data_IF_326322089211
#
_entry.id   IF_326322089211
#
_cell.length_a   1.000
_cell.length_b   1.000
_cell.length_c   1.000
_cell.angle_alpha   90.00
_cell.angle_beta   90.00
_cell.angle_gamma   90.00
#
_symmetry.space_group_name_H-M   'P 1'
#
loop_
_entity.id
_entity.type
_entity.pdbx_description
1 polymer ?
#
# COMPACT_ATOMS: atom_id res chain seq x y z
N UNK A 1 0.86 -0.58 -0.33
CA UNK A 1 1.12 0.47 -0.85
C UNK A 1 0.93 1.52 -0.01
N UNK A 2 2.13 2.12 0.88
CA UNK A 2 2.09 2.68 2.23
C UNK A 2 2.80 4.06 1.58
N UNK A 3 3.82 4.68 0.65
CA UNK A 3 3.88 5.69 0.31
C UNK A 3 3.72 6.44 -1.09
N UNK A 4 4.06 5.80 -1.71
CA UNK A 4 4.18 6.15 -3.63
C UNK A 4 3.28 4.96 -4.81
N UNK A 5 2.43 5.62 -5.17
CA UNK A 5 1.55 4.25 -6.16
C UNK A 5 2.13 4.70 -7.33
N UNK A 6 3.29 5.19 -7.93
CA UNK A 6 4.07 5.35 -9.47
C UNK A 6 5.16 4.30 -8.71
N UNK A 7 5.76 4.31 -7.55
CA UNK A 7 6.60 2.89 -7.59
C UNK A 7 5.75 1.67 -7.53
N UNK A 8 4.72 1.69 -6.90
CA UNK A 8 3.50 0.40 -6.79
C UNK A 8 2.80 -0.22 -8.25
N UNK A 9 3.09 0.65 -8.88
CA UNK A 9 2.31 0.57 -10.48
C UNK A 9 4.14 0.32 -11.23
N UNK A 10 5.14 0.31 -11.03
CA UNK A 10 6.22 0.21 -11.52
C UNK A 10 6.60 -1.08 -11.16
N UNK A 11 6.50 -1.74 -10.00
CA UNK A 11 6.74 -3.10 -9.29
C UNK A 11 5.36 -3.94 -10.21
N UNK A 12 4.51 -4.02 -10.44
CA UNK A 12 3.07 -4.35 -10.48
C UNK A 12 3.52 -4.97 -12.10
N UNK A 13 4.23 -3.84 -12.84
CA UNK A 13 4.28 -3.81 -14.58
C UNK A 13 5.62 -5.21 -14.71
N UNK A 14 7.08 -4.83 -13.69
CA UNK A 14 7.76 -5.88 -13.13
C UNK A 14 7.00 -7.21 -13.41
N UNK A 15 6.54 -7.65 -12.18
CA UNK A 15 5.84 -8.57 -11.49
C UNK A 15 4.62 -9.09 -13.16
N UNK A 16 4.00 -8.48 -13.48
CA UNK A 16 3.51 -8.88 -14.60
C UNK A 16 3.96 -9.47 -15.96
N UNK A 17 5.10 -9.04 -16.35
CA UNK A 17 6.08 -9.31 -17.44
C UNK A 17 6.67 -10.86 -17.03
N UNK A 18 6.80 -10.73 -15.53
CA UNK A 18 7.34 -12.03 -15.13
C UNK A 18 6.59 -12.90 -14.94
N UNK A 19 4.88 -13.26 -15.37
CA UNK A 19 3.43 -13.54 -14.87
C UNK A 19 3.42 -13.85 -13.75
N UNK A 20 4.29 -12.79 -12.37
CA UNK A 20 3.22 -13.02 -11.32
C UNK A 20 2.45 -11.99 -11.15
N UNK A 21 1.23 -12.56 -10.45
CA UNK A 21 0.12 -11.85 -9.85
C UNK A 21 -0.13 -11.99 -7.93
N UNK A 22 -0.15 -10.68 -7.94
CA UNK A 22 0.19 -9.58 -6.41
C UNK A 22 -1.19 -9.19 -6.17
N UNK A 23 -1.73 -9.29 -4.70
CA UNK A 23 -2.69 -8.23 -4.14
C UNK A 23 -2.03 -7.10 -3.89
N UNK A 24 -2.31 -5.68 -4.56
CA UNK A 24 -1.70 -4.52 -3.57
C UNK A 24 -3.06 -3.95 -2.69
N UNK A 25 -2.65 -4.03 -1.98
CA UNK A 25 -2.78 -3.10 -0.74
C UNK A 25 -2.38 -1.78 -0.85
N UNK A 26 -3.83 -1.04 -0.66
CA UNK A 26 -4.03 0.26 -0.45
C UNK A 26 -4.34 1.15 0.73
N UNK A 27 -4.00 2.01 1.09
CA UNK A 27 -3.94 2.82 2.07
C UNK A 27 -4.73 3.88 1.61
N UNK A 28 -6.16 3.89 2.31
CA UNK A 28 -7.30 5.27 1.95
C UNK A 28 -7.13 6.01 2.87
N UNK A 29 -6.26 5.86 4.51
CA UNK A 29 -6.43 6.96 5.16
C UNK A 29 -4.57 7.18 5.18
N UNK A 30 -4.00 8.34 4.29
CA UNK A 30 -2.58 8.42 4.57
C UNK A 30 -2.20 10.14 3.77
N UNK A 31 -1.32 10.39 3.97
CA UNK A 31 -0.86 11.55 3.73
C UNK A 31 -0.16 11.62 2.71
N UNK A 32 0.52 10.21 2.15
CA UNK A 32 1.33 10.54 1.02
C UNK A 32 0.85 10.92 -0.28
N UNK A 33 -0.79 10.20 -0.48
CA UNK A 33 -1.52 10.52 -1.87
C UNK A 33 -2.86 10.40 -1.49
N UNK A 34 -3.50 10.62 -2.25
CA UNK A 34 -4.99 10.77 -2.70
C UNK A 34 -5.12 9.86 -2.92
N UNK A 35 -6.13 8.54 -2.54
CA UNK A 35 -6.83 7.10 -3.75
C UNK A 35 -7.74 7.69 -4.44
N UNK A 36 -8.39 8.49 -4.42
CA UNK A 36 -9.41 8.91 -4.72
C UNK A 36 -9.17 10.18 -5.82
N UNK A 37 -8.27 10.85 -6.08
CA UNK A 37 -7.88 11.89 -6.97
C UNK A 37 -7.42 10.68 -8.68
N UNK A 38 -7.64 11.62 -9.83
CA UNK A 38 -8.01 11.08 -11.23
C UNK A 38 -6.37 10.07 -11.26
N UNK A 39 -5.46 10.60 -11.00
CA UNK A 39 -3.94 10.16 -10.74
C UNK A 39 -3.87 9.14 -10.67
N UNK A 40 -4.44 8.91 -8.85
CA UNK A 40 -4.18 7.92 -8.54
C UNK A 40 -5.55 6.63 -8.55
N UNK A 41 -6.61 6.89 -9.41
CA UNK A 41 -7.48 5.58 -9.91
C UNK A 41 -6.90 5.27 -11.22
N UNK A 42 -6.40 6.09 -12.28
CA UNK A 42 -5.72 6.36 -13.38
C UNK A 42 -4.51 4.90 -12.79
N UNK A 43 -3.66 5.12 -11.97
CA UNK A 43 -2.82 3.96 -11.73
C UNK A 43 -3.55 3.11 -10.80
N UNK A 44 -3.90 2.92 -10.18
CA UNK A 44 -5.01 1.52 -9.53
C UNK A 44 -5.48 0.77 -10.38
N UNK A 45 -5.98 1.26 -11.62
CA UNK A 45 -7.01 0.74 -12.96
C UNK A 45 -5.67 -0.08 -13.23
N UNK A 46 -4.58 0.80 -13.73
CA UNK A 46 -3.66 -0.02 -14.61
C UNK A 46 -3.10 -1.23 -13.70
N UNK A 47 -2.76 -0.83 -12.35
CA UNK A 47 -2.80 -2.41 -11.56
C UNK A 47 -3.25 -3.41 -11.84
N UNK A 48 -4.49 -3.06 -11.73
CA UNK A 48 -5.78 -3.96 -11.92
C UNK A 48 -5.57 -4.63 -13.66
N UNK A 49 -5.52 -3.99 -14.71
CA UNK A 49 -5.41 -4.22 -16.28
C UNK A 49 -3.95 -5.12 -16.68
N UNK A 50 -3.12 -5.27 -15.04
CA UNK A 50 -2.26 -6.06 -15.54
C UNK A 50 -2.20 -7.41 -14.83
N UNK A 51 -3.58 -7.47 -14.24
CA UNK A 51 -4.44 -9.00 -13.67
C UNK A 51 -3.58 -8.64 -12.34
N UNK A 52 -3.41 -7.76 -11.33
CA UNK A 52 -3.36 -8.05 -10.11
C UNK A 52 -4.68 -7.73 -9.30
N UNK A 53 -4.49 -7.60 -8.27
CA UNK A 53 -5.97 -7.38 -6.99
C UNK A 53 -5.67 -6.25 -6.31
N UNK A 54 -6.52 -5.89 -5.74
CA UNK A 54 -6.60 -4.40 -5.19
C UNK A 54 -7.23 -4.78 -3.87
N UNK A 55 -6.43 -4.75 -2.94
CA UNK A 55 -7.26 -4.70 -1.58
C UNK A 55 -6.89 -3.71 -0.64
N UNK A 56 -7.52 -3.54 0.35
CA UNK A 56 -7.36 -2.42 1.16
C UNK A 56 -5.92 -2.85 2.16
N UNK A 57 -5.28 -1.76 2.94
CA UNK A 57 -4.41 -1.62 3.44
C UNK A 57 -4.96 -0.68 4.67
N UNK A 58 -5.32 -1.87 5.32
CA UNK A 58 -5.87 -1.10 6.80
C UNK A 58 -5.31 -0.47 8.35
N UNK A 59 -5.30 0.83 8.39
CA UNK A 59 -4.39 1.08 9.37
C UNK A 59 -5.44 1.81 11.18
N UNK A 60 -5.31 0.76 11.68
CA UNK A 60 -5.88 1.01 12.86
C UNK A 60 -5.64 2.38 13.72
N UNK A 61 -4.44 2.27 13.77
CA UNK A 61 -3.59 3.87 14.15
C UNK A 61 -4.47 5.29 13.63
N UNK A 62 -5.27 4.79 12.85
CA UNK A 62 -5.80 6.27 12.10
C UNK A 62 -7.17 6.51 12.64
N UNK A 63 -7.53 5.09 13.57
CA UNK A 63 -8.62 5.65 14.70
C UNK A 63 -8.15 5.67 16.11
N UNK A 64 -7.12 5.68 16.16
CA UNK A 64 -6.56 5.20 18.05
C UNK A 64 -6.86 6.32 18.63
N UNK A 65 -8.10 6.43 19.52
CA UNK A 65 -8.27 7.09 20.62
C UNK A 65 -8.77 8.13 20.73
N UNK A 66 -8.05 9.12 19.83
CA UNK A 66 -8.02 10.61 20.13
C UNK A 66 -8.66 11.30 18.93
N UNK A 67 -9.65 11.48 18.28
CA UNK A 67 -9.84 12.16 16.75
C UNK A 67 -10.71 11.81 15.93
N UNK A 68 -11.67 10.17 16.09
CA UNK A 68 -12.50 9.88 16.16
C UNK A 68 -13.71 10.84 15.72
N UNK A 69 -14.48 11.00 15.07
CA UNK A 69 -16.26 11.87 15.37
C UNK A 69 -17.13 11.15 14.72
N UNK A 70 -18.47 11.04 15.58
CA UNK A 70 -19.62 10.22 14.57
C UNK A 70 -19.44 8.93 14.92
N UNK A 71 -19.36 8.17 13.49
CA UNK A 71 -19.30 7.20 13.22
C UNK A 71 -18.40 6.21 13.80
N UNK A 72 -17.02 6.54 13.37
CA UNK A 72 -15.88 6.10 13.57
C UNK A 72 -15.44 5.85 14.92
N UNK A 73 -16.11 6.87 15.95
CA UNK A 73 -15.72 6.63 17.40
C UNK A 73 -16.26 5.50 18.47
N UNK A 74 -17.34 4.76 17.83
CA UNK A 74 -18.62 3.57 17.98
C UNK A 74 -18.37 2.39 17.04
N UNK A 75 -17.52 2.67 16.29
CA UNK A 75 -17.63 1.06 15.81
C UNK A 75 -16.36 0.45 15.86
N UNK A 76 -16.67 -1.04 15.52
CA UNK A 76 -15.30 -2.12 15.93
C UNK A 76 -14.79 -2.05 14.70
N UNK A 77 -13.24 -2.47 14.87
CA UNK A 77 -12.32 -2.74 13.75
C UNK A 77 -12.78 -3.54 12.57
N UNK A 78 -13.67 -4.58 12.54
CA UNK A 78 -14.45 -4.80 11.12
C UNK A 78 -15.48 -4.26 10.46
N UNK A 79 -16.04 -3.13 11.69
CA UNK A 79 -16.83 -2.68 10.69
C UNK A 79 -16.47 -1.25 10.03
N UNK A 80 -14.82 -0.80 11.05
CA UNK A 80 -14.55 0.28 10.44
C UNK A 80 -13.55 -0.24 8.58
N UNK A 81 -13.05 -1.51 8.88
CA UNK A 81 -12.44 -2.14 7.53
C UNK A 81 -13.74 -2.71 6.41
N UNK A 82 -14.90 -3.05 6.86
CA UNK A 82 -15.43 -3.01 5.93
C UNK A 82 -16.45 -1.69 5.32
N UNK A 83 -16.58 -0.61 6.05
CA UNK A 83 -16.63 1.02 5.47
C UNK A 83 -15.18 1.29 4.76
N UNK A 84 -14.37 1.28 4.90
CA UNK A 84 -13.34 1.70 3.89
C UNK A 84 -12.74 0.75 3.00
N UNK A 85 -13.14 -0.32 3.04
CA UNK A 85 -13.38 -1.61 2.09
C UNK A 85 -14.69 -1.00 0.74
N UNK A 86 -15.69 -0.37 1.14
CA UNK A 86 -16.72 0.26 0.07
C UNK A 86 -16.17 1.31 -0.16
N UNK A 87 -15.95 2.43 0.28
CA UNK A 87 -15.32 3.36 -0.12
C UNK A 87 -13.69 2.67 -0.74
N UNK A 88 -12.88 2.38 -1.51
CA UNK A 88 -12.24 1.92 -2.15
C UNK A 88 -12.88 1.49 -2.99
N UNK A 89 -13.94 0.38 -3.14
CA UNK A 89 -14.27 0.10 -3.82
C UNK A 89 -15.14 0.76 -5.14
N UNK A 90 -15.45 1.79 -4.61
CA UNK A 90 -16.28 3.03 -5.66
C UNK A 90 -15.22 3.89 -6.03
N UNK A 91 -14.23 3.91 -5.17
CA UNK A 91 -12.55 4.54 -6.08
C UNK A 91 -11.87 4.16 -7.22
N UNK A 92 -11.85 2.51 -6.67
CA UNK A 92 -11.36 1.34 -7.85
C UNK A 92 -12.65 1.05 -9.07
N UNK A 93 -13.58 1.01 -8.55
CA UNK A 93 -14.62 0.37 -9.74
C UNK A 93 -14.80 -0.96 -9.29
N UNK A 94 -14.21 -1.70 -8.33
CA UNK A 94 -14.19 -3.35 -8.01
C UNK A 94 -14.26 -3.43 -6.62
N UNK A 95 -15.07 -4.77 -6.50
CA UNK A 95 -15.00 -4.94 -5.19
C UNK A 95 -13.50 -5.25 -4.65
N UNK A 96 -13.70 -4.50 -3.66
CA UNK A 96 -12.48 -5.10 -2.14
C UNK A 96 -12.38 -6.10 -1.47
N UNK A 97 -11.91 -7.59 -1.70
CA UNK A 97 -12.28 -8.86 -1.01
C UNK A 97 -11.03 -9.03 -0.04
N UNK A 98 -10.28 -8.26 0.15
CA UNK A 98 -9.06 -8.38 0.96
C UNK A 98 -8.61 -7.54 1.93
N UNK A 99 -8.10 -7.51 2.77
CA UNK A 99 -7.42 -7.19 3.86
C UNK A 99 -6.15 -6.90 4.24
N UNK A 100 -5.45 -6.03 4.34
CA UNK A 100 -4.11 -5.82 5.22
C UNK A 100 -4.12 -5.29 6.02
N UNK A 101 -3.01 -5.31 7.40
CA UNK A 101 -2.56 -4.29 8.46
C UNK A 101 -1.50 -3.63 7.99
N UNK A 102 -1.86 -2.18 8.27
CA UNK A 102 -0.69 -1.36 8.22
C UNK A 102 0.35 -1.68 9.67
N UNK A 103 -0.59 -0.96 10.67
CA UNK A 103 0.44 -0.85 11.72
C UNK A 103 -0.11 -1.52 13.08
N UNK A 104 -0.57 -2.86 12.86
CA UNK A 104 -1.68 -3.85 13.60
C UNK A 104 -1.15 -3.67 15.07
N UNK A 105 -1.99 -3.85 16.10
CA UNK A 105 -1.45 -3.99 17.69
C UNK A 105 -1.37 -5.29 18.13
N UNK A 106 -0.59 -5.38 18.59
CA UNK A 106 -0.42 -6.69 19.27
C UNK A 106 -1.59 -7.22 19.82
N UNK A 107 -3.27 -6.55 20.13
CA UNK A 107 -4.69 -7.29 19.99
C UNK A 107 -4.87 -7.77 18.92
N UNK A 108 -4.37 -7.25 17.48
CA UNK A 108 -4.84 -7.45 16.54
C UNK A 108 -4.16 -8.40 15.82
N UNK A 109 -2.71 -8.52 16.15
CA UNK A 109 -1.98 -9.77 15.81
C UNK A 109 -2.63 -11.36 16.40
N UNK A 110 -2.90 -11.33 17.80
CA UNK A 110 -3.44 -12.27 18.61
C UNK A 110 -4.44 -12.62 18.10
N UNK A 111 -5.63 -11.94 17.69
CA UNK A 111 -6.45 -11.77 17.32
C UNK A 111 -7.19 -12.41 15.73
N UNK A 112 -7.89 -13.33 15.89
CA UNK A 112 -7.82 -13.93 14.29
C UNK A 112 -9.23 -13.55 13.92
N UNK A 113 -9.05 -12.04 13.38
CA UNK A 113 -10.32 -11.34 13.26
C UNK A 113 -10.64 -11.57 11.79
N UNK A 114 -12.28 -12.20 11.46
CA UNK A 114 -12.72 -12.24 10.68
C UNK A 114 -13.50 -11.35 9.93
N UNK A 115 -13.45 -10.80 8.78
CA UNK A 115 -14.15 -9.38 8.53
C UNK A 115 -14.99 -10.80 7.25
N UNK A 116 -16.01 -10.48 7.26
CA UNK A 116 -17.42 -10.76 6.68
C UNK A 116 -17.27 -10.74 4.91
N UNK A 117 -17.01 -11.26 4.17
CA UNK A 117 -16.86 -11.76 2.76
C UNK A 117 -15.10 -11.21 2.38
N UNK A 118 -14.63 -10.81 3.56
CA UNK A 118 -12.66 -10.67 3.28
C UNK A 118 -11.76 -11.38 3.57
N UNK A 119 -11.11 -11.95 2.80
CA UNK A 119 -9.51 -12.60 3.34
C UNK A 119 -8.81 -11.78 3.97
N UNK A 120 -8.37 -11.42 5.50
CA UNK A 120 -7.34 -11.02 6.27
C UNK A 120 -6.17 -11.75 6.28
N UNK A 121 -5.15 -11.47 5.27
CA UNK A 121 -3.50 -11.50 5.05
C UNK A 121 -2.86 -11.35 6.51
N UNK A 122 -3.61 -11.25 7.33
CA UNK A 122 -3.03 -10.92 8.91
C UNK A 122 -4.17 -12.26 9.56
N UNK A 123 -4.79 -13.35 9.17
CA UNK A 123 -5.37 -13.93 9.72
C UNK A 123 -4.45 -15.40 10.37
N UNK A 124 -4.98 -15.98 10.81
CA UNK A 124 -3.88 -17.28 11.53
C UNK A 124 -3.63 -18.31 10.17
N UNK A 125 -4.86 -18.24 9.47
CA UNK A 125 -4.08 -19.17 8.21
C UNK A 125 -2.81 -18.52 7.27
N UNK A 126 -2.98 -16.92 6.79
CA UNK A 126 -1.54 -16.97 6.28
C UNK A 126 -0.06 -16.42 7.19
N UNK A 127 0.22 -16.86 8.73
CA UNK A 127 0.55 -16.71 9.80
C UNK A 127 1.05 -17.98 10.38
N UNK A 128 0.20 -19.00 10.41
CA UNK A 128 0.63 -20.17 10.76
C UNK A 128 0.64 -21.40 9.60
N UNK A 129 -0.21 -21.23 8.20
CA UNK A 129 0.21 -22.37 7.55
C UNK A 129 0.46 -21.92 6.69
N UNK A 130 1.10 -20.51 6.25
CA UNK A 130 2.22 -20.17 5.31
C UNK A 130 3.08 -19.83 6.38
N UNK A 131 4.77 -20.12 5.16
CA UNK A 131 5.97 -19.17 5.85
C UNK A 131 5.43 -18.08 5.78
N UNK A 132 5.91 -16.98 6.72
CA UNK A 132 5.74 -15.55 6.73
C UNK A 132 6.99 -14.81 6.27
N UNK A 133 7.49 -14.53 5.03
CA UNK A 133 8.61 -13.44 4.66
C UNK A 133 8.17 -11.82 4.49
N UNK A 134 9.26 -11.01 5.00
CA UNK A 134 8.74 -9.94 4.47
C UNK A 134 9.47 -8.81 4.72
N UNK A 135 10.06 -8.26 3.91
CA UNK A 135 11.31 -6.60 3.30
C UNK A 135 11.06 -5.91 5.04
N UNK A 136 10.27 -5.61 5.50
CA UNK A 136 9.76 -4.60 6.52
C UNK A 136 11.17 -3.53 6.70
N UNK A 137 11.13 -2.79 7.04
CA UNK A 137 11.99 -1.86 6.68
C UNK A 137 13.62 -2.47 6.08
N UNK A 138 13.16 -2.46 4.72
CA UNK A 138 13.99 -3.23 3.64
C UNK A 138 14.96 -3.76 4.00
N UNK A 139 14.74 -4.84 4.67
CA UNK A 139 15.66 -5.92 5.68
C UNK A 139 14.77 -7.11 6.03
N UNK A 140 15.20 -8.04 4.61
CA UNK A 140 14.84 -9.37 4.91
C UNK A 140 15.32 -9.82 5.99
N UNK A 141 14.35 -10.72 6.84
CA UNK A 141 15.49 -11.54 8.03
C UNK A 141 15.99 -12.91 8.01
N UNK A 142 15.32 -13.38 6.55
CA UNK A 142 15.99 -14.61 6.33
C UNK A 142 15.85 -14.37 5.16
N UNK A 143 17.09 -15.80 4.97
CA UNK A 143 17.46 -15.80 3.56
C UNK A 143 15.88 -16.04 2.20
N UNK A 144 15.63 -15.13 2.20
CA UNK A 144 14.32 -15.25 1.33
C UNK A 144 14.37 -15.97 -0.18
N UNK A 145 15.76 -15.62 -1.06
CA UNK A 145 16.30 -16.18 -1.92
C UNK A 145 16.22 -17.96 -2.08
N UNK A 146 16.82 -18.52 -0.65
CA UNK A 146 17.59 -19.85 -0.34
C UNK A 146 16.37 -20.94 -0.10
N UNK A 147 15.00 -19.62 0.58
CA UNK A 147 13.71 -20.43 0.86
C UNK A 147 12.80 -21.09 0.11
N UNK A 148 13.01 -19.57 -1.19
CA UNK A 148 12.08 -20.26 -2.37
C UNK A 148 12.80 -20.88 -3.38
N UNK A 149 14.11 -21.02 -3.58
CA UNK A 149 15.06 -22.00 -4.13
C UNK A 149 15.11 -23.31 -3.58
N UNK A 150 14.89 -23.01 -2.20
CA UNK A 150 14.97 -24.65 -1.55
C UNK A 150 13.70 -25.61 -1.36
N UNK A 151 12.70 -25.12 -1.72
CA UNK A 151 11.54 -25.37 -1.64
C UNK A 151 10.64 -26.42 -0.24
N UNK A 152 11.66 -25.93 0.59
CA UNK A 152 11.19 -26.54 1.98
C UNK A 152 9.65 -26.13 2.84
N UNK A 153 9.10 -25.13 2.15
CA UNK A 153 7.54 -24.46 2.46
C UNK A 153 6.66 -24.59 1.14
N UNK A 154 5.66 -25.67 1.36
CA UNK A 154 4.83 -26.42 0.43
C UNK A 154 3.81 -24.49 -0.10
N UNK A 155 3.86 -23.36 1.18
CA UNK A 155 3.15 -22.15 0.82
C UNK A 155 3.91 -21.18 1.66
N UNK A 156 4.23 -20.22 1.17
CA UNK A 156 5.15 -18.76 1.01
C UNK A 156 3.79 -17.56 1.44
N UNK A 157 4.06 -17.03 2.19
CA UNK A 157 3.27 -15.47 2.17
C UNK A 157 4.30 -14.81 2.48
N UNK A 158 4.69 -13.87 1.33
CA UNK A 158 5.50 -12.97 0.72
C UNK A 158 4.82 -11.47 0.94
N UNK A 159 5.32 -10.82 1.59
CA UNK A 159 4.97 -9.00 2.09
C UNK A 159 6.53 -8.48 1.20
N UNK A 160 6.08 -7.51 0.28
CA UNK A 160 7.26 -6.88 -0.07
C UNK A 160 6.48 -5.18 0.15
N UNK A 161 7.50 -4.31 -0.05
CA UNK A 161 7.27 -2.67 0.03
C UNK A 161 7.68 -2.21 -1.58
N UNK A 162 7.03 -2.13 -2.54
CA UNK A 162 7.82 -1.42 -3.64
C UNK A 162 8.33 -0.17 -3.55
N UNK A 163 8.07 0.24 -2.48
CA UNK A 163 9.37 1.96 -2.21
C UNK A 163 10.79 1.58 -1.60
N UNK A 164 10.49 0.06 -1.96
CA UNK A 164 12.77 -0.01 -1.55
C UNK A 164 13.15 -0.94 -3.11
N UNK A 165 12.46 -1.03 -4.18
CA UNK A 165 12.29 -1.41 -5.66
C UNK A 165 12.75 -0.41 -6.22
N UNK A 166 14.05 0.00 -7.23
CA UNK A 166 14.61 0.59 -7.73
C UNK A 166 14.93 0.34 -8.86
N UNK A 167 15.09 1.35 -9.93
CA UNK A 167 16.13 0.58 -11.27
C UNK A 167 17.02 0.32 -11.04
N UNK A 168 18.09 1.29 -10.20
CA UNK A 168 19.59 1.07 -9.35
C UNK A 168 19.80 0.39 -8.26
N UNK A 169 20.16 -0.39 -7.85
CA UNK A 169 20.66 -0.25 -6.30
C UNK A 169 20.96 0.80 -5.73
N UNK A 170 19.91 1.49 -4.40
CA UNK A 170 20.09 2.20 -3.76
C UNK A 170 19.89 2.08 -1.99
N UNK A 171 21.12 3.00 -1.66
CA UNK A 171 20.61 2.63 0.15
C UNK A 171 19.55 3.08 0.65
N UNK A 172 18.92 3.04 1.80
CA UNK A 172 17.72 3.71 2.45
C UNK A 172 18.06 4.82 2.67
N UNK A 173 18.83 5.31 2.73
CA UNK A 173 19.46 6.76 2.82
C UNK A 173 18.78 7.32 1.33
N UNK A 174 19.70 7.00 -0.04
CA UNK A 174 19.17 6.97 -0.79
C UNK A 174 17.72 7.32 -1.87
N UNK A 175 17.26 6.41 -1.47
CA UNK A 175 15.53 5.94 -1.23
C UNK A 175 14.91 7.06 -0.37
N UNK A 176 15.03 7.03 0.98
CA UNK A 176 14.30 7.89 1.56
C UNK A 176 14.50 9.48 1.08
N UNK A 177 15.62 9.73 1.05
CA UNK A 177 16.28 10.85 0.74
C UNK A 177 15.33 11.54 -0.48
N UNK A 178 15.70 10.69 -1.89
CA UNK A 178 14.96 11.03 -2.85
C UNK A 178 14.06 11.51 -3.13
N UNK A 179 12.72 10.11 -2.60
CA UNK A 179 11.80 10.40 -2.38
C UNK A 179 10.76 11.84 -1.83
N UNK A 180 11.52 12.08 -0.28
CA UNK A 180 11.23 13.80 0.58
C UNK A 180 11.79 14.78 -0.54
N UNK A 181 12.35 14.92 -1.39
CA UNK A 181 13.23 15.37 -2.50
C UNK A 181 12.28 15.81 -3.54
N UNK A 182 11.46 14.70 -4.13
CA UNK A 182 10.45 14.63 -5.03
C UNK A 182 9.13 15.59 -4.95
N UNK A 183 8.93 15.25 -3.22
CA UNK A 183 7.68 16.51 -2.96
C UNK A 183 7.39 17.68 -3.49
N UNK A 184 8.76 18.36 -3.60
CA UNK A 184 8.50 19.59 -3.93
C UNK A 184 8.22 19.84 -5.19
N UNK A 185 8.89 19.00 -6.15
CA UNK A 185 8.49 18.78 -7.71
C UNK A 185 7.03 18.36 -7.52
N UNK A 186 6.32 17.32 -7.10
CA UNK A 186 5.21 17.09 -7.12
C UNK A 186 4.32 18.36 -6.91
N UNK A 187 4.70 18.37 -6.03
CA UNK A 187 3.76 19.99 -5.18
C UNK A 187 3.76 20.99 -6.12
N UNK A 188 4.79 21.05 -7.09
CA UNK A 188 4.56 21.94 -8.26
C UNK A 188 3.71 21.97 -8.99
N UNK A 189 3.48 20.49 -9.52
CA UNK A 189 2.92 19.94 -11.06
C UNK A 189 1.28 20.22 -10.04
N UNK A 190 0.96 19.79 -8.97
CA UNK A 190 -0.07 20.05 -8.48
C UNK A 190 -0.76 21.35 -8.28
N UNK A 191 0.50 22.21 -7.76
CA UNK A 191 -0.35 23.46 -8.00
C UNK A 191 -0.42 24.83 -9.58
N UNK A 192 0.75 23.76 -10.13
CA UNK A 192 0.01 24.23 -12.26
C UNK A 192 -1.20 24.12 -12.43
N UNK A 193 -2.09 22.79 -11.94
CA UNK A 193 -3.07 22.46 -12.19
C UNK A 193 -4.35 23.87 -11.49
N UNK A 194 -3.97 24.34 -10.51
CA UNK A 194 -4.82 25.59 -10.49
C UNK A 194 -4.14 26.73 -10.62
N UNK A 195 -3.05 27.39 -10.84
CA UNK A 195 -2.23 28.33 -11.24
C UNK A 195 -1.44 28.37 -12.68
N UNK A 196 -2.11 28.73 -13.42
CA UNK A 196 -1.69 28.06 -14.79
C UNK A 196 -0.32 29.17 -14.98
N UNK A 197 -0.42 30.54 -14.25
CA UNK A 197 1.06 31.44 -14.64
C UNK A 197 2.03 31.25 -13.38
N UNK A 198 2.20 30.28 -12.99
CA UNK A 198 3.10 29.73 -11.77
C UNK A 198 4.35 29.92 -12.12
N UNK A 199 4.42 29.09 -13.63
CA UNK A 199 6.00 29.78 -13.68
C UNK A 199 6.61 30.75 -13.93
N UNK A 200 5.99 31.91 -14.05
CA UNK A 200 5.82 33.26 -13.85
C UNK A 200 6.43 34.02 -12.26
N UNK A 201 5.48 33.86 -11.62
CA UNK A 201 5.20 33.99 -9.80
C UNK A 201 6.27 32.92 -9.47
N UNK A 202 6.77 31.80 -9.47
CA UNK A 202 7.35 30.59 -8.95
C UNK A 202 8.32 30.00 -10.24
N UNK A 203 9.60 30.47 -10.50
CA UNK A 203 10.46 29.25 -11.36
C UNK A 203 10.77 28.14 -10.97
N UNK A 204 10.32 27.39 -11.35
CA UNK A 204 10.53 26.02 -11.15
C UNK A 204 12.17 25.46 -10.31
N UNK A 205 13.09 26.41 -11.17
CA UNK A 205 14.59 26.32 -10.72
C UNK A 205 14.91 26.65 -9.45
N UNK A 206 13.74 27.63 -9.19
CA UNK A 206 13.63 28.49 -7.80
C UNK A 206 13.22 27.26 -6.61
N UNK A 207 12.99 26.33 -6.87
CA UNK A 207 12.98 25.10 -6.08
C UNK A 207 13.61 23.84 -5.74
#
# INVERSE_FOLDING_TARGET
>A
IDNSLSQALRLAEIEAEEGVKSTWFVLLRTDFYNPASAASQKTLRRIRELGHEIGLHFDEMAYDGKGGIGFYASSSTEELIVCEAGILADICGCPITTVSMHRPSKATLEEDLKIPDMVNSYGQTFFHDFKYLSDSRRRWREPVEDIIRGGEYDRLHILTHAFWYHEREQDITESVGAFIRSANAERYEQMMENITDLPSILPKEAL
#
